data_IF_432677294242
#
_entry.id   IF_432677294242
#
_cell.length_a   1.000
_cell.length_b   1.000
_cell.length_c   1.000
_cell.angle_alpha   90.00
_cell.angle_beta   90.00
_cell.angle_gamma   90.00
#
_symmetry.space_group_name_H-M   'P 1'
#
loop_
_entity.id
_entity.type
_entity.pdbx_description
1 polymer ?
#
# COMPACT_ATOMS: atom_id res chain seq x y z
N UNK A 1 13.02 -3.03 11.02
CA UNK A 1 14.21 -1.80 10.59
C UNK A 1 14.13 -1.76 8.71
N UNK A 2 13.40 -1.01 8.02
CA UNK A 2 13.35 -0.92 7.11
C UNK A 2 14.75 -0.09 6.29
N UNK A 3 15.41 -0.49 5.51
CA UNK A 3 16.39 0.05 4.94
C UNK A 3 16.14 1.59 4.91
N UNK A 4 16.21 3.09 4.91
CA UNK A 4 15.73 3.74 4.95
C UNK A 4 17.14 4.42 3.83
N UNK A 5 16.83 3.94 2.31
CA UNK A 5 17.86 4.99 1.09
C UNK A 5 17.24 6.30 1.04
N UNK A 6 17.80 7.20 0.91
CA UNK A 6 18.00 8.82 1.17
C UNK A 6 17.08 8.95 -0.49
N UNK A 7 17.53 8.32 -1.26
CA UNK A 7 17.46 7.87 -2.83
C UNK A 7 15.35 7.77 -3.06
N UNK A 8 15.02 6.77 -1.92
CA UNK A 8 13.80 6.03 -2.08
C UNK A 8 12.77 7.24 -1.76
N UNK A 9 13.59 7.99 -0.20
CA UNK A 9 12.40 9.38 0.12
C UNK A 9 12.03 10.27 -1.00
N UNK A 10 13.37 10.72 -1.84
CA UNK A 10 13.17 12.03 -2.71
C UNK A 10 12.21 11.33 -3.90
N UNK A 11 12.18 9.77 -4.11
CA UNK A 11 11.55 9.20 -5.27
C UNK A 11 10.10 9.44 -4.91
N UNK A 12 9.97 8.66 -3.70
CA UNK A 12 8.23 9.00 -2.84
C UNK A 12 7.62 10.06 -2.86
N UNK A 13 8.77 11.16 -2.76
CA UNK A 13 8.02 12.46 -2.41
C UNK A 13 8.10 13.18 -3.91
N UNK A 14 8.66 12.65 -5.17
CA UNK A 14 8.43 13.23 -5.72
C UNK A 14 6.87 12.62 -6.53
N UNK A 15 6.84 11.40 -6.40
CA UNK A 15 5.28 10.63 -6.98
C UNK A 15 4.26 11.02 -5.88
N UNK A 16 4.89 11.55 -4.91
CA UNK A 16 3.66 12.34 -3.94
C UNK A 16 3.22 13.66 -4.49
N UNK A 17 4.31 14.43 -4.87
CA UNK A 17 4.03 15.91 -5.17
C UNK A 17 3.27 15.99 -6.88
N UNK A 18 3.80 14.64 -7.44
CA UNK A 18 2.80 14.32 -8.97
C UNK A 18 1.64 14.39 -8.93
N UNK A 19 1.01 13.23 -7.96
CA UNK A 19 -0.33 12.91 -7.50
C UNK A 19 -1.22 13.85 -7.41
N UNK A 20 -2.24 13.92 -8.08
CA UNK A 20 -3.44 14.58 -7.17
C UNK A 20 -3.95 14.34 -5.99
N UNK A 21 -4.69 15.15 -4.97
CA UNK A 21 -5.04 15.18 -4.08
C UNK A 21 -5.65 14.05 -3.87
N UNK A 22 -6.87 13.85 -4.79
CA UNK A 22 -8.30 12.94 -4.61
C UNK A 22 -7.36 11.51 -4.98
N UNK A 23 -6.37 11.07 -5.72
CA UNK A 23 -6.26 10.14 -6.03
C UNK A 23 -4.90 9.58 -4.91
N UNK A 24 -4.48 10.32 -4.39
CA UNK A 24 -3.70 10.07 -3.13
C UNK A 24 -4.09 9.70 -2.06
N UNK A 25 -5.64 10.35 -1.57
CA UNK A 25 -6.52 10.45 -0.08
C UNK A 25 -6.94 8.93 -0.64
N UNK A 26 -7.68 8.56 -1.98
CA UNK A 26 -8.37 7.29 -2.45
C UNK A 26 -7.03 6.49 -2.24
N UNK A 27 -5.86 6.16 -3.06
CA UNK A 27 -5.01 5.20 -2.51
C UNK A 27 -4.35 5.26 -0.80
N UNK A 28 -4.37 5.99 -0.29
CA UNK A 28 -4.06 6.41 0.67
C UNK A 28 -5.12 4.92 2.03
N UNK A 29 -6.34 5.22 1.52
CA UNK A 29 -7.26 4.41 2.32
C UNK A 29 -7.13 3.00 1.58
N UNK A 30 -7.14 2.76 0.57
CA UNK A 30 -7.26 1.80 0.18
C UNK A 30 -5.57 0.57 0.54
N UNK A 31 -5.08 0.99 0.84
CA UNK A 31 -3.12 0.37 1.33
C UNK A 31 -3.58 0.78 2.46
N UNK A 32 -4.09 1.13 3.63
CA UNK A 32 -3.78 1.60 5.01
C UNK A 32 -4.55 0.06 4.92
N UNK A 33 -6.18 -0.25 4.68
CA UNK A 33 -7.09 -1.03 5.24
C UNK A 33 -6.50 -2.28 4.43
N UNK A 34 -5.80 -2.28 3.11
CA UNK A 34 -5.60 -3.70 2.65
C UNK A 34 -4.38 -4.10 3.48
N UNK A 35 -3.18 -3.19 3.80
CA UNK A 35 -2.01 -3.31 5.03
C UNK A 35 -2.51 -3.99 6.19
N UNK A 36 -3.71 -3.09 6.90
CA UNK A 36 -4.24 -3.80 8.13
C UNK A 36 -4.69 -4.76 8.32
N UNK A 37 -5.05 -5.27 6.87
CA UNK A 37 -5.53 -6.46 6.51
C UNK A 37 -4.68 -8.14 6.88
N UNK A 38 -3.30 -7.36 6.10
CA UNK A 38 -2.37 -8.40 6.05
C UNK A 38 -1.93 -8.59 7.00
N UNK A 39 -1.34 -7.19 8.07
CA UNK A 39 -0.75 -7.75 9.47
C UNK A 39 -1.58 -8.21 10.15
N UNK A 40 -2.87 -7.84 10.05
CA UNK A 40 -3.89 -8.35 11.61
C UNK A 40 -3.60 -10.27 10.99
N UNK A 41 -3.91 -10.34 9.30
CA UNK A 41 -4.15 -11.52 9.10
C UNK A 41 -2.67 -12.82 9.94
N UNK A 42 -1.38 -11.82 9.24
CA UNK A 42 -0.59 -12.62 9.54
C UNK A 42 -0.12 -13.13 10.95
N UNK A 43 -0.69 -11.81 12.25
CA UNK A 43 -0.36 -11.72 13.62
C UNK A 43 -1.58 -12.85 14.30
N UNK A 44 -2.27 -13.18 13.34
CA UNK A 44 -3.26 -14.69 14.11
C UNK A 44 -3.40 -15.76 12.63
N UNK A 45 -1.87 -15.87 12.51
CA UNK A 45 -1.59 -17.04 11.59
C UNK A 45 -2.99 -17.09 10.72
N UNK A 46 -3.52 -16.49 9.92
CA UNK A 46 -4.96 -16.56 8.95
C UNK A 46 -4.29 -16.39 7.78
N UNK A 47 -2.94 -17.21 7.07
CA UNK A 47 -2.85 -17.13 5.78
C UNK A 47 -3.56 -17.17 4.82
N UNK A 48 -4.68 -17.23 4.58
CA UNK A 48 -6.04 -17.17 3.96
C UNK A 48 -6.59 -15.23 4.06
N UNK A 49 -6.71 -14.89 5.17
CA UNK A 49 -6.91 -13.09 5.08
C UNK A 49 -5.75 -12.58 4.56
N UNK A 50 -4.52 -13.03 5.46
CA UNK A 50 -3.13 -11.43 4.80
C UNK A 50 -3.29 -12.07 3.12
N UNK A 51 -3.40 -12.94 2.54
CA UNK A 51 -3.04 -13.28 1.14
C UNK A 51 -4.47 -13.04 0.51
N UNK A 52 -5.48 -12.43 1.43
CA UNK A 52 -7.03 -11.88 0.66
C UNK A 52 -6.61 -10.67 0.45
N UNK A 53 -6.35 -9.96 1.78
CA UNK A 53 -5.90 -8.89 1.72
C UNK A 53 -4.72 -7.92 0.85
N UNK A 54 -3.46 -8.95 0.16
CA UNK A 54 -2.74 -9.15 -0.48
C UNK A 54 -3.12 -8.92 -1.80
N UNK A 55 -3.80 -9.73 -2.44
CA UNK A 55 -4.51 -9.36 -3.83
C UNK A 55 -5.35 -8.78 -4.05
N UNK A 56 -6.16 -8.21 -2.60
CA UNK A 56 -7.17 -6.97 -3.16
C UNK A 56 -6.20 -5.30 -3.26
N UNK A 57 -5.12 -5.34 -2.79
CA UNK A 57 -3.78 -4.12 -2.83
C UNK A 57 -3.83 -4.49 -4.14
N UNK A 58 -2.99 -5.76 -4.73
CA UNK A 58 -2.73 -5.41 -5.58
C UNK A 58 -3.59 -4.97 -7.00
N UNK A 59 -4.98 -5.51 -6.95
CA UNK A 59 -6.25 -5.12 -7.89
C UNK A 59 -6.31 -4.02 -7.61
N UNK A 60 -6.33 -3.13 -6.53
CA UNK A 60 -6.23 -1.87 -6.64
C UNK A 60 -5.08 -1.01 -7.30
N UNK A 61 -4.07 -0.94 -6.75
CA UNK A 61 -2.88 -0.68 -7.22
C UNK A 61 -2.99 -0.55 -8.94
N UNK A 62 -3.34 -2.34 -9.15
CA UNK A 62 -3.39 -2.01 -11.04
C UNK A 62 -4.20 -1.03 -11.58
N UNK A 63 -5.34 -0.61 -10.81
CA UNK A 63 -6.49 0.71 -11.30
C UNK A 63 -5.61 1.82 -11.21
N UNK A 64 -4.83 2.25 -10.69
CA UNK A 64 -4.26 3.15 -10.69
C UNK A 64 -2.99 3.75 -11.82
N UNK A 65 -2.64 2.54 -12.49
CA UNK A 65 -1.41 1.78 -12.93
C UNK A 65 -0.33 1.76 -12.52
N UNK A 66 0.02 1.48 -11.32
CA UNK A 66 1.15 1.03 -10.40
C UNK A 66 1.59 -0.60 -10.30
#
# INVERSE_FOLDING_TARGET
MGADFPEDQKAIDFIREQMPADVRLVLSHHLRNSLAGILGGLELDDKDMATKCAKHMQKDLGRFGL
#
